data_IF_956902401729
#
_entry.id   IF_956902401729
#
_cell.length_a   1.000
_cell.length_b   1.000
_cell.length_c   1.000
_cell.angle_alpha   90.00
_cell.angle_beta   90.00
_cell.angle_gamma   90.00
#
_symmetry.space_group_name_H-M   'P 1'
#
loop_
_entity.id
_entity.type
_entity.pdbx_description
1 polymer ?
#
# COMPACT_ATOMS: atom_id res chain seq x y z
N UNK A 1 -8.90 21.56 -14.96
CA UNK A 1 -8.00 21.79 -13.70
C UNK A 1 -9.04 20.85 -12.69
N UNK A 2 -8.70 19.91 -12.62
CA UNK A 2 -9.53 18.45 -11.58
C UNK A 2 -9.48 19.05 -9.90
N UNK A 3 -10.77 19.02 -9.54
CA UNK A 3 -10.63 19.07 -7.82
C UNK A 3 -10.98 17.93 -7.27
N UNK A 4 -10.32 17.89 -6.09
CA UNK A 4 -10.22 16.66 -5.00
C UNK A 4 -11.92 16.40 -5.27
N UNK A 5 -12.78 16.50 -4.96
CA UNK A 5 -14.10 16.58 -4.95
C UNK A 5 -14.64 15.74 -6.48
N UNK A 6 -14.02 16.24 -7.34
CA UNK A 6 -14.62 15.31 -8.11
C UNK A 6 -14.59 13.77 -8.51
N UNK A 7 -13.41 13.15 -7.24
CA UNK A 7 -13.10 12.20 -6.84
C UNK A 7 -14.13 11.41 -5.50
N UNK A 8 -15.18 12.39 -5.75
CA UNK A 8 -16.26 11.80 -4.03
C UNK A 8 -17.25 10.70 -4.63
N UNK A 9 -17.40 10.20 -3.73
CA UNK A 9 -19.08 9.43 -3.81
C UNK A 9 -19.56 9.10 -2.48
N UNK A 10 -20.52 8.65 -2.36
CA UNK A 10 -21.32 8.54 -0.85
C UNK A 10 -20.64 7.13 -0.33
N UNK A 11 -19.90 6.90 0.72
CA UNK A 11 -19.56 5.87 1.32
C UNK A 11 -20.36 5.63 3.07
N UNK A 12 -21.36 4.51 3.21
CA UNK A 12 -22.04 4.79 4.61
C UNK A 12 -20.93 4.00 5.14
N UNK A 13 -20.26 4.90 6.78
CA UNK A 13 -19.20 4.07 7.29
C UNK A 13 -19.68 2.77 7.87
N UNK A 14 -20.80 2.16 7.83
CA UNK A 14 -20.97 0.68 7.98
C UNK A 14 -20.03 0.04 7.13
N UNK A 15 -19.81 0.13 5.47
CA UNK A 15 -19.24 -0.73 5.00
C UNK A 15 -17.75 -0.53 4.95
N UNK A 16 -16.86 0.40 6.10
CA UNK A 16 -15.80 0.09 6.05
C UNK A 16 -15.76 -0.79 6.94
N UNK A 17 -14.65 -2.17 6.01
CA UNK A 17 -14.57 -3.23 6.67
C UNK A 17 -13.52 -3.17 8.02
N UNK A 18 -13.79 -3.22 9.26
CA UNK A 18 -12.90 -3.75 10.78
C UNK A 18 -12.41 -4.76 10.90
N UNK A 19 -12.84 -5.74 10.36
CA UNK A 19 -12.42 -7.18 10.18
C UNK A 19 -12.17 -7.69 8.90
N UNK A 20 -11.16 -8.47 8.44
CA UNK A 20 -10.93 -8.98 7.24
C UNK A 20 -12.01 -10.52 7.54
N UNK A 21 -12.22 -10.75 6.24
CA UNK A 21 -12.82 -12.44 6.42
C UNK A 21 -12.26 -13.33 6.01
N UNK A 22 -12.67 -14.69 6.76
CA UNK A 22 -11.80 -16.00 6.54
C UNK A 22 -12.73 -16.61 6.29
N UNK A 23 -12.21 -18.22 5.32
CA UNK A 23 -10.68 -17.67 4.56
C UNK A 23 -10.60 -16.19 4.20
N UNK A 24 -9.30 -16.26 3.96
CA UNK A 24 -8.91 -14.37 3.08
C UNK A 24 -9.36 -14.27 1.69
N UNK A 25 -9.33 -15.34 1.03
CA UNK A 25 -10.15 -15.44 -0.48
C UNK A 25 -11.53 -15.43 -0.53
N UNK A 26 -12.24 -15.05 0.26
CA UNK A 26 -13.51 -15.70 0.15
C UNK A 26 -13.98 -14.17 0.53
N UNK A 27 -13.77 -12.90 0.53
CA UNK A 27 -13.97 -11.90 0.31
C UNK A 27 -14.79 -11.17 -1.06
N UNK A 28 -15.93 -10.72 -1.35
CA UNK A 28 -16.35 -10.64 -3.06
C UNK A 28 -15.42 -9.92 -3.91
N UNK A 29 -15.62 -10.44 -5.05
CA UNK A 29 -14.71 -9.79 -6.49
C UNK A 29 -15.83 -9.45 -7.82
N UNK A 30 -15.27 -7.61 -7.48
CA UNK A 30 -16.20 -7.32 -8.67
C UNK A 30 -15.13 -6.86 -9.84
N UNK A 31 -15.36 -7.40 -11.15
CA UNK A 31 -14.71 -6.87 -12.15
C UNK A 31 -15.26 -5.74 -13.12
N UNK A 32 -14.21 -4.95 -13.65
CA UNK A 32 -14.55 -3.57 -14.51
C UNK A 32 -14.38 -4.11 -15.61
N UNK A 33 -14.45 -3.63 -16.83
CA UNK A 33 -13.38 -3.14 -18.03
C UNK A 33 -12.96 -2.42 -18.35
N UNK A 34 -12.18 -1.79 -18.34
CA UNK A 34 -11.58 -0.68 -18.10
C UNK A 34 -12.40 0.38 -19.54
N UNK A 35 -12.40 -0.30 -20.90
CA UNK A 35 -12.83 0.25 -21.80
C UNK A 35 -14.34 0.61 -21.95
N UNK A 36 -15.48 -0.38 -21.98
CA UNK A 36 -16.45 -0.31 -21.70
C UNK A 36 -17.52 0.19 -20.50
N UNK A 37 -16.67 0.02 -19.43
CA UNK A 37 -17.01 0.34 -18.33
C UNK A 37 -18.38 -0.82 -17.58
N UNK A 38 -18.20 -2.04 -18.49
CA UNK A 38 -19.06 -3.41 -17.95
C UNK A 38 -18.48 -3.65 -16.52
N UNK A 39 -19.27 -4.17 -15.86
CA UNK A 39 -19.33 -3.81 -13.78
C UNK A 39 -19.64 -6.04 -14.27
N UNK A 40 -18.72 -6.62 -13.52
CA UNK A 40 -19.65 -8.33 -13.21
C UNK A 40 -19.60 -8.52 -11.75
N UNK A 41 -20.06 -9.38 -11.27
CA UNK A 41 -19.87 -9.59 -10.02
C UNK A 41 -19.75 -10.97 -9.98
N UNK A 42 -18.41 -11.25 -9.06
CA UNK A 42 -18.03 -12.93 -9.13
C UNK A 42 -17.78 -13.59 -8.57
N UNK A 43 -18.50 -13.34 -7.40
CA UNK A 43 -18.72 -13.85 -5.77
C UNK A 43 -17.93 -13.73 -5.08
N UNK A 44 -16.67 -14.00 -5.38
CA UNK A 44 -15.59 -14.78 -4.43
C UNK A 44 -14.46 -14.11 -5.42
N UNK A 45 -13.24 -13.56 -3.76
CA UNK A 45 -11.69 -13.10 -4.70
C UNK A 45 -11.19 -14.34 -5.11
N UNK A 46 -11.35 -15.87 -4.77
CA UNK A 46 -10.61 -17.12 -5.57
C UNK A 46 -11.06 -17.39 -7.20
N UNK A 47 -12.39 -16.49 -7.25
CA UNK A 47 -12.97 -16.65 -9.07
C UNK A 47 -12.08 -15.73 -10.07
N UNK A 48 -11.02 -14.94 -9.11
CA UNK A 48 -9.87 -13.92 -10.29
C UNK A 48 -9.31 -15.20 -10.81
N UNK A 49 -9.13 -16.38 -10.66
CA UNK A 49 -8.49 -17.87 -11.27
C UNK A 49 -9.20 -17.88 -12.64
N UNK A 50 -10.64 -17.66 -13.04
CA UNK A 50 -11.42 -17.38 -13.91
C UNK A 50 -11.35 -16.39 -15.05
N UNK A 51 -10.56 -15.40 -14.79
CA UNK A 51 -10.39 -14.03 -14.91
C UNK A 51 -9.04 -13.99 -15.29
N UNK A 52 -7.85 -15.14 -15.33
CA UNK A 52 -6.76 -14.95 -15.67
C UNK A 52 -6.63 -16.07 -17.09
N UNK A 53 -5.49 -15.69 -17.37
CA UNK A 53 -5.11 -16.46 -18.94
C UNK A 53 -3.49 -16.78 -18.44
N UNK A 54 -3.66 -18.03 -19.18
CA UNK A 54 -1.91 -18.70 -19.55
C UNK A 54 -1.25 -17.56 -20.17
N UNK A 55 -0.29 -17.08 -19.77
CA UNK A 55 0.96 -16.63 -19.93
C UNK A 55 0.62 -14.79 -19.42
N UNK A 56 -0.12 -14.82 -18.73
CA UNK A 56 -0.24 -13.48 -17.79
C UNK A 56 0.88 -13.38 -16.66
N UNK A 57 0.67 -12.42 -16.30
CA UNK A 57 1.95 -11.82 -15.61
C UNK A 57 1.05 -11.18 -14.06
N UNK A 58 1.46 -11.69 -13.00
CA UNK A 58 0.98 -11.28 -11.97
C UNK A 58 1.91 -10.61 -11.19
N UNK A 59 2.01 -8.97 -10.63
CA UNK A 59 3.54 -8.73 -10.12
C UNK A 59 2.86 -8.14 -8.60
N UNK A 60 3.23 -8.52 -7.45
CA UNK A 60 3.06 -8.29 -6.15
C UNK A 60 4.12 -7.51 -5.82
N UNK A 61 3.72 -6.73 -4.90
CA UNK A 61 4.50 -6.22 -3.77
C UNK A 61 4.80 -7.05 -2.54
N UNK A 62 6.22 -7.40 -2.27
CA UNK A 62 6.42 -8.19 -1.22
C UNK A 62 7.16 -7.71 0.06
N UNK A 63 6.72 -5.98 -0.03
CA UNK A 63 6.96 -5.58 1.35
C UNK A 63 6.36 -6.41 2.66
N UNK A 64 7.09 -6.46 3.67
CA UNK A 64 6.34 -6.75 5.13
C UNK A 64 6.32 -5.76 5.92
N UNK A 65 5.44 -5.41 6.65
CA UNK A 65 5.04 -5.04 8.17
C UNK A 65 5.90 -5.24 8.83
N UNK A 66 6.52 -4.25 9.45
CA UNK A 66 6.92 -4.45 10.77
C UNK A 66 6.44 -3.62 11.99
N UNK A 67 6.26 -3.95 12.94
CA UNK A 67 5.54 -3.40 14.25
C UNK A 67 5.71 -2.02 14.77
N UNK A 68 5.67 -0.72 13.83
CA UNK A 68 6.42 0.12 13.56
C UNK A 68 6.06 1.36 14.51
N UNK A 69 4.99 1.02 15.72
CA UNK A 69 4.01 1.87 16.76
C UNK A 69 5.09 1.82 17.90
N UNK A 70 5.34 2.83 18.12
CA UNK A 70 6.49 2.11 19.75
C UNK A 70 6.25 3.72 20.88
N UNK A 71 5.69 3.25 22.30
CA UNK A 71 5.77 3.69 23.42
C UNK A 71 6.79 3.72 23.87
N UNK A 72 6.93 5.22 24.39
CA UNK A 72 8.00 5.36 25.54
C UNK A 72 7.63 6.63 26.05
N UNK A 73 8.66 7.20 27.02
CA UNK A 73 9.05 8.28 27.85
C UNK A 73 9.80 9.71 27.23
N UNK A 74 9.90 10.57 27.74
CA UNK A 74 10.77 12.00 27.91
C UNK A 74 12.06 11.80 28.36
N UNK A 75 13.11 11.46 28.18
CA UNK A 75 13.89 11.43 29.33
C UNK A 75 14.32 13.27 30.04
N UNK A 76 14.18 13.32 31.09
CA UNK A 76 14.22 13.65 32.53
C UNK A 76 12.70 14.36 32.90
N UNK A 77 11.57 14.50 31.69
CA UNK A 77 10.35 14.68 32.59
C UNK A 77 9.44 13.41 32.74
N UNK A 78 10.05 12.04 32.47
CA UNK A 78 8.96 10.98 32.52
C UNK A 78 7.66 11.06 31.43
N UNK A 79 7.77 12.39 30.67
CA UNK A 79 6.04 12.46 29.75
C UNK A 79 6.29 11.13 28.94
N UNK A 80 4.83 10.40 28.21
CA UNK A 80 4.56 9.54 27.44
C UNK A 80 5.02 9.76 26.17
N UNK A 81 5.06 9.29 25.40
CA UNK A 81 5.18 9.60 23.48
C UNK A 81 5.38 8.21 23.43
N UNK A 82 4.54 8.90 21.83
CA UNK A 82 4.23 7.68 21.10
C UNK A 82 4.98 8.29 19.73
N UNK A 83 5.65 7.08 19.19
CA UNK A 83 6.49 6.94 17.88
C UNK A 83 5.91 6.33 17.11
N UNK A 84 5.78 6.66 15.31
CA UNK A 84 5.63 5.97 15.04
C UNK A 84 6.92 6.35 13.57
N UNK A 85 7.37 5.12 13.29
CA UNK A 85 8.29 4.77 12.56
C UNK A 85 7.83 4.86 10.87
N UNK A 86 8.49 5.47 10.10
CA UNK A 86 7.77 6.03 8.62
C UNK A 86 8.75 5.58 7.59
N UNK A 87 9.98 5.91 7.70
CA UNK A 87 10.83 5.53 6.74
C UNK A 87 12.35 5.37 7.61
N UNK A 88 13.06 4.57 6.99
CA UNK A 88 14.46 4.87 7.07
C UNK A 88 15.40 5.64 6.37
N UNK A 89 16.70 6.14 7.22
CA UNK A 89 17.06 7.51 6.48
C UNK A 89 18.39 6.93 7.19
N UNK A 90 18.69 6.47 7.70
CA UNK A 90 20.55 5.83 7.57
C UNK A 90 19.92 4.81 8.57
N UNK A 91 21.43 4.14 8.70
CA UNK A 91 21.53 3.49 9.96
C UNK A 91 21.44 3.62 10.96
N UNK A 92 20.22 2.96 12.00
CA UNK A 92 19.37 2.84 12.73
C UNK A 92 18.49 4.80 12.86
N UNK A 93 18.54 4.82 12.10
CA UNK A 93 17.52 6.39 11.68
C UNK A 93 16.69 6.32 11.07
N UNK A 94 15.72 7.14 11.38
CA UNK A 94 14.10 7.13 10.96
C UNK A 94 13.53 7.92 10.62
N UNK A 95 12.73 8.46 9.75
CA UNK A 95 11.70 9.56 9.95
C UNK A 95 10.54 8.95 10.39
N UNK A 96 10.05 9.77 11.67
CA UNK A 96 9.25 9.46 12.55
C UNK A 96 7.86 10.29 12.50
N UNK A 97 6.63 9.93 13.03
CA UNK A 97 5.46 10.94 13.38
C UNK A 97 5.92 10.82 15.08
N UNK A 98 5.78 11.97 15.90
CA UNK A 98 6.32 11.47 17.09
C UNK A 98 4.82 12.46 17.74
N UNK A 99 3.88 12.29 18.66
CA UNK A 99 2.84 12.88 19.83
C UNK A 99 3.31 12.34 21.30
N UNK A 100 2.91 13.49 22.11
CA UNK A 100 2.91 14.86 21.36
C UNK A 100 3.77 15.55 20.73
N UNK A 101 4.49 15.76 19.57
CA UNK A 101 5.15 16.61 18.79
C UNK A 101 6.03 17.95 19.55
N UNK A 102 5.22 18.98 20.59
CA UNK A 102 5.52 20.00 20.84
C UNK A 102 6.59 19.65 22.21
N UNK A 103 6.23 18.82 22.47
CA UNK A 103 7.34 18.38 24.13
C UNK A 103 8.27 17.56 23.41
N UNK A 104 8.41 17.05 22.03
CA UNK A 104 9.52 16.69 21.44
C UNK A 104 10.25 17.79 20.45
N UNK A 105 11.19 18.65 21.17
CA UNK A 105 12.26 19.15 20.22
C UNK A 105 13.69 18.61 19.85
N UNK A 106 14.23 19.25 18.92
CA UNK A 106 15.41 18.47 18.66
C UNK A 106 16.41 18.44 20.12
N UNK A 107 16.65 17.37 20.16
CA UNK A 107 17.84 17.20 21.48
C UNK A 107 17.17 16.39 22.50
N UNK A 108 15.65 16.47 22.23
CA UNK A 108 14.69 15.32 23.04
C UNK A 108 15.14 13.89 22.97
N UNK A 109 15.21 13.40 24.58
CA UNK A 109 15.97 11.92 24.15
C UNK A 109 14.57 11.37 24.61
N UNK A 110 14.19 9.80 23.89
CA UNK A 110 13.09 9.38 24.43
C UNK A 110 13.95 7.98 24.60
N UNK A 111 13.08 7.11 25.89
CA UNK A 111 13.33 5.77 26.36
C UNK A 111 12.46 5.08 25.86
N UNK A 112 12.52 4.06 25.07
CA UNK A 112 11.57 3.39 24.92
C UNK A 112 11.81 1.45 25.87
N UNK A 113 12.69 0.97 25.96
CA UNK A 113 12.66 0.21 26.79
C UNK A 113 14.68 -0.19 27.16
N UNK A 114 15.06 -1.18 28.40
CA UNK A 114 16.15 -0.98 28.38
C UNK A 114 17.11 -1.43 27.35
N UNK A 115 16.76 -1.69 25.96
CA UNK A 115 17.72 -1.70 24.56
C UNK A 115 17.74 -1.03 24.20
N UNK A 116 16.73 0.28 24.04
CA UNK A 116 16.48 1.21 22.77
C UNK A 116 15.84 2.49 23.15
N UNK A 117 16.96 3.54 23.10
CA UNK A 117 16.79 4.85 23.07
C UNK A 117 16.44 5.58 21.66
N UNK A 118 16.25 6.92 21.38
CA UNK A 118 16.38 7.56 20.36
C UNK A 118 16.15 8.99 20.95
N UNK A 119 17.17 9.85 19.88
CA UNK A 119 17.60 11.38 20.01
C UNK A 119 16.48 12.12 18.87
N UNK A 120 16.42 13.10 18.84
CA UNK A 120 15.43 13.66 17.93
C UNK A 120 16.38 14.80 17.49
N UNK A 121 17.16 14.40 15.69
CA UNK A 121 18.21 15.48 15.55
C UNK A 121 17.14 16.28 14.38
N UNK A 122 16.24 16.18 13.60
CA UNK A 122 15.93 17.21 12.95
C UNK A 122 14.04 16.64 12.97
N UNK A 123 13.62 17.81 12.12
CA UNK A 123 12.06 17.85 11.69
C UNK A 123 12.08 17.77 10.55
N UNK A 124 10.83 17.72 10.04
CA UNK A 124 10.45 17.56 8.79
C UNK A 124 9.73 17.65 8.67
N UNK A 125 9.25 18.41 6.48
CA UNK A 125 8.12 19.42 6.32
C UNK A 125 6.62 18.76 6.92
N UNK A 126 6.78 17.80 7.26
CA UNK A 126 5.24 17.58 7.36
C UNK A 126 5.33 17.17 8.58
N UNK A 127 5.58 17.80 9.10
CA UNK A 127 5.60 17.59 11.10
C UNK A 127 6.05 16.90 11.94
N UNK A 128 7.05 15.56 11.12
CA UNK A 128 7.49 14.70 11.21
C UNK A 128 8.90 14.80 12.29
N UNK A 129 9.34 14.00 12.32
CA UNK A 129 10.80 13.83 13.23
C UNK A 129 11.69 13.06 12.57
N UNK A 130 13.22 13.54 12.63
CA UNK A 130 14.36 12.41 12.10
C UNK A 130 14.54 11.58 13.88
N UNK A 131 14.85 10.46 14.04
CA UNK A 131 15.00 10.12 15.35
C UNK A 131 16.22 9.31 15.25
N UNK A 132 17.72 9.58 15.59
CA UNK A 132 18.73 8.35 15.75
C UNK A 132 18.14 7.77 16.80
N UNK A 133 18.16 6.58 16.44
CA UNK A 133 18.46 5.33 17.62
C UNK A 133 19.70 4.81 18.13
N UNK A 134 19.44 4.37 19.29
CA UNK A 134 20.29 3.69 19.93
C UNK A 134 19.73 2.47 20.63
N UNK A 135 20.45 1.35 20.28
CA UNK A 135 20.01 -0.55 20.24
C UNK A 135 21.15 -0.86 20.63
N UNK A 136 20.69 -1.69 21.91
CA UNK A 136 21.59 -2.85 22.84
C UNK A 136 21.25 -4.35 22.36
N UNK A 137 21.25 -4.91 21.02
CA UNK A 137 21.06 -5.70 20.35
C UNK A 137 21.08 -5.30 18.72
N UNK A 138 19.95 -6.23 18.19
CA UNK A 138 19.55 -5.87 16.76
C UNK A 138 18.63 -5.16 16.91
N UNK A 139 18.04 -4.17 16.12
CA UNK A 139 17.19 -3.15 16.12
C UNK A 139 15.71 -3.90 15.68
N UNK A 140 15.84 -4.95 14.63
CA UNK A 140 14.62 -5.37 13.90
C UNK A 140 14.35 -6.28 15.23
N UNK A 141 15.07 -7.06 15.88
CA UNK A 141 14.47 -8.00 16.99
C UNK A 141 13.86 -7.43 17.89
N UNK A 142 14.46 -6.06 18.37
CA UNK A 142 13.88 -4.91 19.82
C UNK A 142 12.31 -4.75 19.10
N UNK A 143 12.30 -4.30 18.04
CA UNK A 143 11.37 -3.40 17.47
C UNK A 143 10.47 -4.67 17.66
N UNK A 144 10.26 -5.54 17.02
CA UNK A 144 9.46 -7.01 17.18
C UNK A 144 8.72 -7.31 18.18
N UNK A 145 9.80 -7.05 19.09
CA UNK A 145 9.28 -7.63 20.90
C UNK A 145 8.37 -6.40 21.87
N UNK A 146 8.67 -5.14 21.04
CA UNK A 146 8.19 -3.99 22.19
C UNK A 146 6.75 -3.24 21.05
N UNK A 147 7.08 -3.25 20.08
CA UNK A 147 6.34 -2.19 18.86
C UNK A 147 5.41 -2.96 18.55
N UNK A 148 3.91 -2.29 18.48
CA UNK A 148 2.98 -2.65 17.75
C UNK A 148 2.49 -2.54 16.54
N UNK A 149 1.90 -3.05 15.73
CA UNK A 149 1.53 -2.93 14.36
C UNK A 149 0.64 -1.46 14.29
N UNK A 150 1.00 -0.80 13.50
CA UNK A 150 0.14 0.17 13.18
C UNK A 150 -1.03 -0.01 12.12
N UNK A 151 -2.22 -0.13 12.22
CA UNK A 151 -3.50 -0.29 11.61
C UNK A 151 -3.48 0.93 10.61
N UNK A 152 -4.38 1.25 9.49
CA UNK A 152 -4.99 1.94 8.59
C UNK A 152 -5.85 3.08 9.64
N UNK A 153 -5.75 4.35 9.31
CA UNK A 153 -6.70 4.86 9.53
C UNK A 153 -8.48 4.15 9.17
N UNK A 154 -9.33 4.66 10.39
CA UNK A 154 -10.59 4.18 9.70
C UNK A 154 -10.51 2.54 10.44
N UNK A 155 -9.84 2.37 10.87
CA UNK A 155 -10.03 0.79 11.40
C UNK A 155 -9.70 1.41 13.15
N UNK A 156 -10.94 0.57 13.64
CA UNK A 156 -11.22 1.12 15.13
C UNK A 156 -10.66 -0.07 15.94
N UNK A 157 -10.94 -1.42 15.60
CA UNK A 157 -11.05 -2.52 16.29
C UNK A 157 -9.91 -3.05 16.48
N UNK A 158 -9.33 -3.63 17.60
CA UNK A 158 -7.91 -4.79 17.55
C UNK A 158 -7.99 -5.89 16.60
N UNK A 159 -6.90 -6.01 16.05
CA UNK A 159 -6.91 -7.32 15.16
C UNK A 159 -6.75 -8.17 15.89
N UNK A 160 -6.90 -9.40 16.10
CA UNK A 160 -6.45 -10.50 17.36
C UNK A 160 -5.01 -11.24 16.71
N UNK A 161 -5.41 -11.26 15.24
CA UNK A 161 -3.94 -12.21 14.57
C UNK A 161 -3.13 -11.23 14.05
N UNK A 162 -2.20 -11.32 14.45
CA UNK A 162 -1.00 -9.65 13.92
C UNK A 162 -0.31 -10.32 12.09
N UNK A 163 -1.00 -11.83 11.89
CA UNK A 163 -0.69 -12.09 10.69
C UNK A 163 -1.59 -11.80 9.51
N UNK A 164 -2.62 -11.30 9.67
CA UNK A 164 -3.78 -11.03 9.09
C UNK A 164 -3.86 -9.61 8.48
N UNK A 165 -2.91 -9.13 9.06
CA UNK A 165 -2.23 -7.23 8.17
C UNK A 165 -0.84 -7.86 7.69
N UNK A 166 -0.51 -8.84 6.74
CA UNK A 166 0.52 -9.32 6.35
C UNK A 166 0.07 -10.46 5.19
N UNK A 167 0.81 -10.12 4.15
CA UNK A 167 0.56 -11.03 2.71
C UNK A 167 1.28 -12.45 3.28
N UNK A 168 0.89 -13.57 2.57
CA UNK A 168 1.31 -15.01 2.67
C UNK A 168 2.49 -14.89 1.96
N UNK A 169 3.16 -13.75 1.21
CA UNK A 169 4.51 -14.10 0.54
C UNK A 169 5.07 -12.41 0.91
N UNK A 170 5.14 -11.97 2.14
CA UNK A 170 5.64 -10.89 2.55
C UNK A 170 7.15 -11.89 3.16
N UNK A 171 7.62 -10.81 2.55
CA UNK A 171 9.71 -10.94 2.77
C UNK A 171 10.23 -9.59 3.23
N UNK A 172 10.70 -8.78 2.47
CA UNK A 172 11.01 -7.71 2.76
C UNK A 172 10.81 -6.60 3.58
N UNK A 173 11.22 -6.43 4.98
CA UNK A 173 10.64 -5.88 5.99
C UNK A 173 11.32 -4.33 6.13
N UNK A 174 10.32 -3.44 6.60
CA UNK A 174 10.46 -2.35 6.15
C UNK A 174 9.01 -1.06 5.81
N UNK A 175 8.08 -1.65 5.62
CA UNK A 175 7.04 -1.22 5.68
C UNK A 175 5.71 -0.56 6.84
N UNK A 176 5.39 0.10 6.87
CA UNK A 176 4.37 0.54 7.99
C UNK A 176 3.09 0.30 8.47
N UNK A 177 2.78 -0.16 6.49
CA UNK A 177 1.18 -0.55 5.97
C UNK A 177 1.45 -1.76 4.93
N UNK A 178 0.58 -2.61 5.25
CA UNK A 178 0.62 -3.54 4.31
C UNK A 178 -0.18 -3.53 3.03
N UNK A 179 0.24 -3.55 1.80
CA UNK A 179 0.11 -3.60 0.57
C UNK A 179 -1.62 -4.81 0.49
N UNK A 180 -2.65 -4.29 0.62
CA UNK A 180 -3.92 -4.61 1.21
C UNK A 180 -4.47 -5.71 0.26
N UNK A 181 -4.65 -5.52 -1.31
CA UNK A 181 -5.20 -6.03 -2.23
C UNK A 181 -4.58 -7.12 -1.96
N UNK A 182 -2.99 -7.61 -1.96
CA UNK A 182 -2.57 -8.73 -1.58
C UNK A 182 -2.81 -9.86 -0.63
N UNK A 183 -3.57 -8.86 0.58
CA UNK A 183 -4.15 -9.93 1.60
C UNK A 183 -5.18 -10.80 1.09
N UNK A 184 -6.06 -10.89 0.16
CA UNK A 184 -6.59 -11.55 -0.23
C UNK A 184 -5.91 -13.12 -0.90
N UNK A 185 -5.03 -13.09 -1.17
CA UNK A 185 -4.13 -14.42 -1.71
C UNK A 185 -3.94 -15.31 -0.64
N UNK A 186 -4.65 -16.55 -0.64
CA UNK A 186 -3.39 -17.66 -0.08
C UNK A 186 -2.84 -18.43 -0.71
N UNK A 187 -2.28 -19.18 -0.12
CA UNK A 187 -0.94 -20.03 -0.75
C UNK A 187 -1.84 -21.20 -1.77
N UNK A 188 -2.91 -21.43 -1.42
CA UNK A 188 -3.86 -22.47 -2.06
C UNK A 188 -3.95 -22.12 -3.25
N UNK A 189 -4.66 -20.69 -3.43
CA UNK A 189 -5.07 -19.81 -4.44
C UNK A 189 -3.54 -19.58 -5.66
N UNK A 190 -2.80 -19.16 -4.86
CA UNK A 190 -1.54 -19.13 -5.44
C UNK A 190 -1.01 -20.13 -6.42
N UNK A 191 -0.93 -20.94 -5.80
CA UNK A 191 -0.46 -22.35 -6.56
C UNK A 191 -1.44 -22.75 -7.55
N UNK A 192 -2.31 -22.65 -7.42
CA UNK A 192 -3.87 -22.79 -8.65
C UNK A 192 -3.63 -21.47 -9.77
N UNK A 193 -2.63 -20.15 -9.37
CA UNK A 193 -2.73 -19.99 -10.61
C UNK A 193 -1.71 -19.99 -11.01
N UNK A 194 -0.49 -20.24 -10.62
CA UNK A 194 0.94 -20.81 -10.81
C UNK A 194 0.22 -22.10 -11.84
N UNK A 195 -0.41 -23.27 -11.35
CA UNK A 195 -0.60 -24.21 -12.69
C UNK A 195 -1.48 -23.92 -13.44
N UNK A 196 -2.32 -22.53 -13.79
CA UNK A 196 -2.80 -22.29 -14.85
C UNK A 196 -1.56 -21.86 -15.93
N UNK A 197 -0.43 -21.50 -15.40
CA UNK A 197 0.19 -20.80 -16.73
C UNK A 197 0.58 -19.34 -16.06
N UNK A 198 0.24 -18.84 -15.32
CA UNK A 198 0.62 -17.41 -14.85
C UNK A 198 1.95 -17.49 -13.93
N UNK A 199 2.49 -16.76 -14.43
CA UNK A 199 3.93 -16.32 -14.09
C UNK A 199 3.39 -15.15 -12.80
N UNK A 200 4.36 -15.33 -11.50
CA UNK A 200 4.35 -14.86 -10.51
C UNK A 200 5.33 -13.82 -10.39
N UNK A 201 5.66 -12.50 -10.27
CA UNK A 201 7.04 -11.60 -10.34
C UNK A 201 6.18 -10.70 -8.64
N UNK A 202 7.92 -10.35 -8.31
CA UNK A 202 7.59 -9.29 -7.27
C UNK A 202 8.49 -8.35 -7.41
N UNK A 203 7.94 -7.46 -6.89
CA UNK A 203 8.76 -6.33 -6.83
C UNK A 203 8.57 -5.64 -4.98
N UNK A 204 9.67 -4.62 -3.99
CA UNK A 204 9.51 -4.49 -3.06
C UNK A 204 8.90 -2.78 -3.48
N UNK A 205 7.77 -2.12 -2.56
CA UNK A 205 7.72 -0.68 -2.09
C UNK A 205 7.41 -0.24 -0.47
N UNK A 206 8.13 -0.32 0.09
CA UNK A 206 8.17 0.43 1.50
C UNK A 206 6.78 1.09 1.94
N UNK A 207 5.48 0.85 2.03
CA UNK A 207 4.51 1.57 2.17
C UNK A 207 4.76 2.13 3.57
N UNK A 208 4.71 3.78 3.40
CA UNK A 208 4.46 4.60 4.69
C UNK A 208 3.09 4.85 4.59
N UNK A 209 2.98 5.39 6.38
CA UNK A 209 1.68 6.08 6.98
C UNK A 209 1.32 7.29 6.19
N UNK A 210 2.19 8.09 5.42
CA UNK A 210 1.42 9.03 4.24
C UNK A 210 0.07 8.62 3.46
N UNK A 211 0.44 7.33 3.45
CA UNK A 211 -0.52 7.05 1.74
C UNK A 211 -2.03 6.95 2.22
N UNK A 212 -2.08 6.79 3.89
CA UNK A 212 -3.58 6.76 4.26
C UNK A 212 -4.03 8.67 4.87
N UNK A 213 -3.12 9.44 4.78
CA UNK A 213 -3.30 10.47 4.72
C UNK A 213 -3.94 11.47 3.82
N UNK A 214 -5.45 12.06 4.43
CA UNK A 214 -6.17 13.14 3.19
C UNK A 214 -5.61 13.94 2.54
N UNK A 215 -6.13 13.76 1.50
CA UNK A 215 -5.99 15.20 0.45
C UNK A 215 -6.04 16.43 1.17
N UNK A 216 -5.51 17.89 1.57
CA UNK A 216 -5.31 18.82 1.77
C UNK A 216 -5.61 19.62 0.76
N UNK A 217 -5.41 19.44 -0.34
CA UNK A 217 -5.16 20.33 -1.19
C UNK A 217 -6.97 20.71 -1.78
N UNK A 218 -7.43 21.69 -2.56
CA UNK A 218 -8.69 21.85 -3.38
C UNK A 218 -8.57 21.28 -4.83
N UNK A 219 -7.38 21.33 -5.36
CA UNK A 219 -6.94 21.01 -6.90
C UNK A 219 -5.96 19.53 -6.58
N UNK A 220 -6.21 18.62 -7.12
CA UNK A 220 -5.11 17.35 -7.19
C UNK A 220 -3.81 17.95 -8.19
N UNK A 221 -3.51 18.66 -8.90
CA UNK A 221 -2.00 19.12 -9.23
C UNK A 221 -1.45 19.96 -8.15
N UNK A 222 -1.87 20.30 -6.91
CA UNK A 222 -1.37 21.08 -5.50
C UNK A 222 -0.75 20.08 -4.62
N UNK A 223 -1.48 19.27 -5.05
CA UNK A 223 -1.22 17.84 -3.68
C UNK A 223 -0.29 17.21 -3.89
N UNK A 224 1.26 17.06 -2.73
CA UNK A 224 2.42 16.97 -2.71
C UNK A 224 1.96 15.21 -2.05
N UNK A 225 2.89 14.39 -3.12
CA UNK A 225 2.67 12.78 -2.38
C UNK A 225 4.15 13.26 -1.45
N UNK A 226 3.52 11.64 -1.08
CA UNK A 226 5.24 10.77 0.17
C UNK A 226 6.22 10.02 -0.64
N UNK A 227 7.19 10.58 -0.70
CA UNK A 227 8.32 9.52 -1.33
C UNK A 227 8.47 8.17 -0.55
N UNK A 228 8.61 7.02 -1.31
CA UNK A 228 8.28 5.87 -0.91
C UNK A 228 9.61 5.28 -1.64
N UNK A 229 10.07 4.39 -0.76
CA UNK A 229 11.35 3.44 -1.44
C UNK A 229 11.10 2.25 -2.38
N UNK A 230 11.56 1.63 -3.16
CA UNK A 230 11.29 0.95 -4.19
C UNK A 230 12.32 0.12 -4.28
N UNK A 231 12.25 -1.14 -4.72
CA UNK A 231 13.32 -1.53 -5.44
C UNK A 231 12.60 -3.04 -6.60
N UNK A 232 13.46 -2.73 -7.78
CA UNK A 232 13.12 -4.19 -8.92
C UNK A 232 14.40 -4.50 -9.32
N UNK A 233 14.24 -5.81 -8.95
CA UNK A 233 15.71 -6.51 -9.36
C UNK A 233 16.00 -6.67 -11.14
N UNK A 234 16.91 -6.56 -11.36
CA UNK A 234 17.25 -6.76 -12.68
C UNK A 234 16.66 -8.62 -13.48
N UNK A 235 16.49 -9.67 -12.49
CA UNK A 235 16.19 -10.80 -13.15
C UNK A 235 14.45 -10.22 -13.43
N UNK A 236 14.01 -9.68 -11.96
CA UNK A 236 12.35 -9.19 -12.28
C UNK A 236 11.86 -8.52 -13.40
N UNK A 237 12.86 -7.39 -13.54
CA UNK A 237 12.56 -6.40 -14.71
C UNK A 237 12.88 -7.60 -16.18
N UNK A 238 13.75 -7.77 -16.25
CA UNK A 238 13.92 -9.10 -17.57
C UNK A 238 12.96 -9.73 -17.94
N UNK A 239 12.08 -10.68 -17.03
CA UNK A 239 11.34 -11.56 -17.46
C UNK A 239 10.07 -11.03 -17.14
N UNK A 240 9.53 -9.77 -17.00
CA UNK A 240 8.49 -9.13 -16.86
C UNK A 240 8.83 -8.17 -18.55
N UNK A 241 9.87 -7.75 -18.45
CA UNK A 241 10.07 -7.08 -20.28
C UNK A 241 10.02 -8.52 -21.32
N UNK A 242 10.34 -9.53 -20.78
CA UNK A 242 10.35 -10.37 -21.92
C UNK A 242 8.70 -10.98 -21.80
N UNK A 243 8.16 -11.20 -20.93
CA UNK A 243 6.66 -10.90 -20.89
C UNK A 243 5.80 -10.51 -21.64
N UNK A 244 5.94 -8.95 -21.80
CA UNK A 244 5.67 -8.01 -22.08
C UNK A 244 5.70 -8.09 -23.78
N UNK A 245 7.09 -8.01 -24.14
CA UNK A 245 7.68 -8.64 -25.81
C UNK A 245 6.13 -9.46 -26.44
N UNK A 246 6.11 -10.60 -25.32
CA UNK A 246 5.41 -11.65 -26.13
C UNK A 246 4.13 -11.46 -26.20
N UNK A 247 3.48 -10.14 -25.86
CA UNK A 247 2.14 -9.61 -25.47
C UNK A 247 1.25 -10.38 -24.81
N UNK A 248 1.87 -10.71 -23.13
CA UNK A 248 1.41 -10.93 -22.05
C UNK A 248 0.67 -9.82 -21.17
N UNK A 249 0.00 -9.96 -20.82
CA UNK A 249 -1.22 -9.15 -19.69
C UNK A 249 0.12 -8.56 -18.57
N UNK A 250 0.11 -7.56 -18.76
CA UNK A 250 0.94 -7.40 -17.32
C UNK A 250 0.02 -6.50 -16.09
N UNK A 251 -0.13 -7.68 -14.97
CA UNK A 251 -1.43 -7.48 -14.15
C UNK A 251 -0.68 -6.91 -12.83
N UNK A 252 -0.72 -5.38 -11.94
CA UNK A 252 -0.53 -5.22 -10.78
C UNK A 252 -1.80 -5.97 -9.76
N UNK A 253 -0.99 -6.10 -8.53
CA UNK A 253 -1.47 -6.75 -7.24
C UNK A 253 -1.23 -5.18 -6.67
N UNK A 254 -2.38 -4.11 -6.41
CA UNK A 254 -2.65 -3.55 -5.63
C UNK A 254 -1.51 -2.35 -6.02
N UNK A 255 -2.02 -0.86 -5.63
CA UNK A 255 -1.56 0.31 -6.08
C UNK A 255 -0.31 0.39 -5.89
N UNK A 256 0.54 -0.15 -4.87
CA UNK A 256 1.58 -0.17 -4.66
C UNK A 256 2.53 -0.78 -5.65
N UNK A 257 2.32 -1.63 -6.39
CA UNK A 257 3.04 -2.17 -7.40
C UNK A 257 2.88 -1.56 -8.88
N UNK A 258 1.68 -0.94 -8.88
CA UNK A 258 1.65 0.23 -10.02
C UNK A 258 1.93 0.81 -9.97
N UNK A 259 2.68 1.55 -8.97
CA UNK A 259 3.23 3.42 -8.79
C UNK A 259 4.83 2.68 -8.54
N UNK A 260 5.32 1.56 -8.32
CA UNK A 260 6.74 0.85 -8.17
C UNK A 260 6.91 0.40 -9.55
N UNK A 261 6.23 0.02 -10.75
CA UNK A 261 6.06 -0.34 -11.82
C UNK A 261 6.34 0.62 -13.17
N UNK A 262 5.40 1.80 -12.65
CA UNK A 262 5.12 2.87 -13.46
C UNK A 262 6.43 4.20 -13.16
N UNK A 263 7.02 3.94 -11.99
CA UNK A 263 8.08 4.90 -11.63
C UNK A 263 9.85 3.95 -12.01
N UNK A 264 9.77 2.72 -12.09
CA UNK A 264 10.48 2.14 -12.57
C UNK A 264 10.77 1.70 -14.28
N UNK A 265 10.07 1.80 -15.07
CA UNK A 265 9.95 2.01 -16.31
C UNK A 265 9.75 3.46 -17.13
N UNK A 266 10.50 3.33 -18.05
CA UNK A 266 11.48 4.14 -18.55
C UNK A 266 9.83 4.70 -19.98
N UNK A 267 10.50 5.56 -20.60
CA UNK A 267 9.92 5.98 -21.57
C UNK A 267 9.28 5.15 -22.99
N UNK A 268 10.38 4.34 -23.32
CA UNK A 268 10.13 3.67 -24.19
C UNK A 268 9.50 2.55 -23.57
N UNK A 269 9.20 2.22 -22.31
CA UNK A 269 8.01 0.77 -21.92
C UNK A 269 8.83 0.03 -21.83
N UNK A 270 10.46 -0.03 -21.03
CA UNK A 270 10.92 -0.71 -20.54
C UNK A 270 11.71 -0.53 -19.24
N UNK A 271 10.71 -1.87 -18.28
CA UNK A 271 11.28 -1.85 -16.66
C UNK A 271 12.62 -2.05 -16.82
N UNK A 272 12.90 -1.23 -15.57
CA UNK A 272 14.88 -1.04 -15.19
C UNK A 272 14.85 -1.60 -14.29
N UNK A 273 16.02 -2.56 -13.82
CA UNK A 273 16.26 -3.08 -12.60
C UNK A 273 16.76 -1.93 -12.09
N UNK A 274 16.28 -1.60 -10.75
CA UNK A 274 16.59 0.14 -9.80
C UNK A 274 15.82 -0.02 -8.40
N UNK A 275 16.55 0.55 -7.81
CA UNK A 275 15.79 0.92 -6.65
C UNK A 275 16.46 2.91 -6.69
N UNK A 276 15.02 3.25 -5.80
CA UNK A 276 14.99 4.72 -5.32
C UNK A 276 13.79 4.83 -4.95
N UNK A 277 13.13 5.89 -4.66
CA UNK A 277 12.45 7.17 -4.20
C UNK A 277 11.63 7.41 -5.19
N UNK A 278 10.26 7.01 -4.93
CA UNK A 278 8.97 7.64 -5.55
C UNK A 278 8.06 8.42 -4.67
N UNK A 279 7.91 9.51 -5.24
CA UNK A 279 6.71 10.71 -5.40
C UNK A 279 5.52 10.39 -6.63
N UNK A 280 5.45 9.71 -7.53
CA UNK A 280 5.03 9.37 -8.34
C UNK A 280 3.47 9.81 -8.23
N UNK A 281 2.80 10.49 -8.52
CA UNK A 281 1.13 10.90 -8.60
C UNK A 281 0.16 10.50 -9.56
N UNK A 282 -0.45 9.43 -9.53
CA UNK A 282 -1.40 8.78 -10.80
C UNK A 282 -2.52 9.46 -10.64
N UNK A 283 -2.92 10.30 -11.66
CA UNK A 283 -4.37 10.61 -11.81
C UNK A 283 -4.84 10.84 -13.21
N UNK A 284 -6.00 11.02 -13.73
CA UNK A 284 -6.27 11.12 -15.13
C UNK A 284 -5.67 12.25 -15.89
N UNK A 285 -5.61 11.43 -16.93
CA UNK A 285 -4.84 11.83 -18.36
C UNK A 285 -2.69 11.40 -18.14
N UNK A 286 -2.80 10.67 -16.90
CA UNK A 286 -1.54 9.65 -16.85
C UNK A 286 -1.44 8.67 -17.86
N UNK A 287 -0.48 8.12 -18.85
CA UNK A 287 -0.32 7.13 -19.59
C UNK A 287 0.41 5.90 -19.20
N UNK A 288 -0.27 5.05 -18.96
CA UNK A 288 0.32 3.64 -18.27
C UNK A 288 1.44 3.24 -19.13
N UNK A 289 2.51 2.87 -18.74
CA UNK A 289 3.71 2.51 -19.79
C UNK A 289 3.82 0.93 -19.50
N UNK A 290 3.79 0.50 -18.52
CA UNK A 290 4.12 -0.82 -17.73
C UNK A 290 2.31 -1.49 -17.95
N UNK A 291 1.53 -1.32 -16.90
CA UNK A 291 0.72 -2.41 -16.33
C UNK A 291 -0.57 -2.27 -17.74
N UNK A 292 -1.59 -3.64 -17.29
CA UNK A 292 -2.41 -3.83 -18.29
C UNK A 292 -3.84 -3.76 -17.75
N UNK A 293 -3.85 -4.36 -16.46
CA UNK A 293 -4.69 -4.54 -15.53
C UNK A 293 -4.21 -4.35 -14.24
N UNK A 294 -4.91 -4.47 -13.20
CA UNK A 294 -5.37 -3.84 -12.08
C UNK A 294 -5.96 -5.00 -10.95
N UNK A 295 -4.98 -5.60 -10.17
CA UNK A 295 -6.39 -6.30 -8.56
C UNK A 295 -6.04 -5.13 -7.53
N UNK A 296 -7.42 -4.52 -6.65
CA UNK A 296 -7.08 -3.23 -5.91
C UNK A 296 -8.29 -3.50 -5.14
N UNK A 297 -8.28 -3.16 -3.54
CA UNK A 297 -9.40 -2.89 -2.72
C UNK A 297 -10.07 -1.75 -3.73
N UNK A 298 -11.49 -1.78 -2.81
CA UNK A 298 -12.19 -0.41 -2.88
C UNK A 298 -11.62 1.14 -1.85
N UNK A 299 -10.62 1.96 -2.66
CA UNK A 299 -10.63 3.20 -1.93
C UNK A 299 -11.49 4.04 -1.43
N UNK A 300 -11.27 4.98 -0.42
CA UNK A 300 -12.09 5.83 0.17
C UNK A 300 -12.38 6.84 -0.64
N UNK A 301 -12.85 7.71 -0.37
CA UNK A 301 -13.71 9.03 -1.49
C UNK A 301 -12.55 9.85 -1.33
N UNK A 302 -12.03 10.36 -2.57
CA UNK A 302 -11.51 11.62 -2.51
C UNK A 302 -10.08 11.17 -2.66
N UNK A 303 -9.93 10.47 -2.33
CA UNK A 303 -8.07 9.59 -2.33
C UNK A 303 -7.21 9.70 -3.63
N UNK A 304 -5.78 9.57 -3.29
CA UNK A 304 -5.37 9.38 -4.53
C UNK A 304 -5.51 8.26 -5.16
N UNK A 305 -5.68 7.02 -4.36
CA UNK A 305 -5.64 6.02 -4.91
C UNK A 305 -6.85 5.91 -5.70
N UNK A 306 -7.94 6.11 -5.62
CA UNK A 306 -9.50 6.13 -6.14
C UNK A 306 -8.96 7.14 -7.38
N UNK A 307 -8.10 8.02 -7.08
CA UNK A 307 -7.29 9.28 -8.39
C UNK A 307 -6.76 8.14 -9.52
N UNK A 308 -5.96 7.19 -8.71
CA UNK A 308 -4.87 6.09 -9.79
C UNK A 308 -5.86 5.54 -10.53
N UNK A 309 -6.96 4.99 -10.09
CA UNK A 309 -7.76 3.96 -11.18
C UNK A 309 -8.54 4.31 -11.75
N UNK A 310 -8.75 5.77 -11.57
CA UNK A 310 -9.78 6.88 -12.50
C UNK A 310 -8.35 6.96 -13.68
N UNK A 311 -7.56 6.75 -13.46
CA UNK A 311 -6.51 7.06 -14.52
C UNK A 311 -6.42 5.68 -15.62
N UNK A 312 -6.60 4.50 -15.02
CA UNK A 312 -6.87 3.53 -15.50
C UNK A 312 -8.14 3.30 -17.11
N UNK A 313 -8.87 3.26 -15.27
CA UNK A 313 -10.06 3.07 -16.14
C UNK A 313 -11.37 4.48 -16.85
N UNK A 314 -10.93 5.44 -16.54
CA UNK A 314 -12.06 6.35 -16.33
C UNK A 314 -12.65 7.06 -15.16
N UNK A 315 -12.41 8.54 -14.98
CA UNK A 315 -13.39 8.80 -13.54
C UNK A 315 -14.50 8.16 -13.42
N UNK A 316 -15.52 7.79 -14.68
CA UNK A 316 -17.14 7.63 -15.04
C UNK A 316 -17.08 6.11 -14.48
N UNK A 317 -16.24 5.54 -14.93
CA UNK A 317 -16.24 4.19 -15.27
C UNK A 317 -16.46 3.55 -13.84
N UNK A 318 -15.12 4.49 -13.20
CA UNK A 318 -14.97 3.95 -11.40
C UNK A 318 -15.84 4.80 -10.37
N UNK A 319 -16.30 5.83 -10.87
CA UNK A 319 -17.28 6.16 -10.12
C UNK A 319 -18.83 5.44 -9.97
N UNK A 320 -19.41 4.89 -11.19
CA UNK A 320 -20.33 3.99 -11.65
C UNK A 320 -20.10 2.88 -10.43
N UNK A 321 -18.60 2.56 -11.13
CA UNK A 321 -18.67 1.03 -10.27
C UNK A 321 -18.71 1.04 -8.73
N UNK A 322 -18.11 2.13 -8.23
CA UNK A 322 -18.79 2.35 -6.98
C UNK A 322 -19.54 2.31 -6.19
N UNK A 323 -20.45 3.05 -7.12
CA UNK A 323 -21.65 3.11 -6.72
C UNK A 323 -22.62 2.36 -7.01
N UNK A 324 -22.60 1.35 -7.74
CA UNK A 324 -22.92 -0.28 -7.48
C UNK A 324 -22.39 -0.67 -6.83
N UNK A 325 -21.05 -0.70 -5.99
CA UNK A 325 -20.85 -1.83 -4.90
C UNK A 325 -21.19 -1.33 -3.89
N UNK A 326 -21.83 0.23 -3.63
CA UNK A 326 -22.60 0.92 -2.64
C UNK A 326 -23.42 -0.11 -2.43
N UNK A 327 -24.48 0.19 -3.21
CA UNK A 327 -25.80 -0.49 -3.19
C UNK A 327 -25.76 -2.15 -3.32
N UNK A 328 -24.70 -2.74 -3.44
CA UNK A 328 -24.61 -3.95 -3.56
C UNK A 328 -23.82 -4.32 -2.28
N UNK A 329 -23.55 -3.53 -1.10
CA UNK A 329 -23.29 -3.20 0.05
C UNK A 329 -21.83 -4.20 0.25
N UNK A 330 -20.76 -3.94 -0.67
CA UNK A 330 -19.73 -4.28 -0.53
C UNK A 330 -19.04 -3.90 0.32
N UNK A 331 -17.80 -4.63 1.07
CA UNK A 331 -16.99 -3.70 2.15
C UNK A 331 -16.02 -3.12 1.29
N UNK A 332 -15.67 -1.79 2.18
CA UNK A 332 -14.18 -1.04 1.91
C UNK A 332 -13.28 -1.30 2.42
N UNK A 333 -12.30 -0.05 1.94
CA UNK A 333 -10.97 0.18 2.69
C UNK A 333 -10.24 -1.12 2.45
N UNK A 334 -9.40 -1.44 3.75
CA UNK A 334 -8.18 -2.19 3.75
C UNK A 334 -8.93 -3.63 4.03
N UNK A 335 -9.44 -4.05 4.54
CA UNK A 335 -9.87 -5.19 4.81
C UNK A 335 -11.55 -5.87 4.23
N UNK A 336 -11.51 -4.87 3.33
CA UNK A 336 -12.85 -4.56 2.09
C UNK A 336 -12.53 -5.69 1.17
N UNK A 337 -13.66 -5.80 0.26
CA UNK A 337 -14.05 -6.28 -1.25
C UNK A 337 -12.64 -5.63 -2.43
N UNK A 338 -12.65 -6.57 -3.23
CA UNK A 338 -11.76 -6.37 -4.47
C UNK A 338 -12.13 -6.18 -5.64
N UNK A 339 -11.41 -5.66 -6.14
CA UNK A 339 -11.97 -5.08 -8.00
C UNK A 339 -10.78 -5.99 -8.41
N UNK A 340 -10.90 -6.44 -9.31
CA UNK A 340 -10.25 -6.65 -11.07
C UNK A 340 -10.51 -5.82 -12.10
N UNK A 341 -9.90 -4.59 -12.37
CA UNK A 341 -9.81 -4.05 -13.88
C UNK A 341 -9.40 -4.60 -14.42
N UNK A 342 -9.94 -4.33 -15.17
CA UNK A 342 -9.28 -5.27 -16.82
C UNK A 342 -9.40 -4.53 -18.27
#
# INVERSE_FOLDING_TARGET
TMKVTDFDYELPEELIAQHPVEPRDTARLLTLDKVSGEVKHKGHFYDLLEELHEGDVLVFNNTKVIPARLYGHRQGSGGKVEVLLLTPCGENRWECLVKPGKKCPIGQVIEFDDRLSGVIIDKTNFGGRIIQFTCNGVFDDVIQEIGEMPLPPYIHEKLEDKDRYQTVYAKEKGSAAAPTAGLHFTPDLLEKIKAKGVELEFVTLHVGLGTFRPVSAETIEDHEMHSEFFVVSQDTADRINAAKQKGSRIIAVGTTSVRTLESATNDDGVLQGMSGWTQIFIYPGYKFKMIDALVTNFHLPQSTLLMLISALAGREHCLAAYEEAVRERYRFFSFGDAMFIR
#
